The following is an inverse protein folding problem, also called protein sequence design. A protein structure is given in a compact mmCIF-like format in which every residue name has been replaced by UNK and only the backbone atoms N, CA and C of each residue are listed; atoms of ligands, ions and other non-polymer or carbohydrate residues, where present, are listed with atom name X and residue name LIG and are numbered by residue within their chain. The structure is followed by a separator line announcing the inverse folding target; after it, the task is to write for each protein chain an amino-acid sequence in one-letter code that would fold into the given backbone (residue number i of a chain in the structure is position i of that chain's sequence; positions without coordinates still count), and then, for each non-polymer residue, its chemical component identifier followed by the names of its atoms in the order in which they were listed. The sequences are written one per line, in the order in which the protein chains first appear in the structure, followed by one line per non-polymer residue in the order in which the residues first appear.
data_IF_987925552256
#
_entry.id   IF_987925552256
#
_cell.length_a   1.000
_cell.length_b   1.000
_cell.length_c   1.000
_cell.angle_alpha   90.00
_cell.angle_beta   90.00
_cell.angle_gamma   90.00
#
_symmetry.space_group_name_H-M   'P 1'
#
loop_
_entity.id
_entity.type
_entity.pdbx_description
1 polymer ?
#
# COMPACT_ATOMS: atom_id res chain seq x y z
N UNK A 1 -25.36 -1.20 4.99
CA UNK A 1 -24.19 -1.55 5.37
C UNK A 1 -22.85 -0.38 6.46
N UNK A 2 -23.12 0.64 6.02
CA UNK A 2 -22.63 1.89 6.50
C UNK A 2 -22.41 1.56 8.50
N UNK A 3 -23.73 1.19 8.54
CA UNK A 3 -24.12 0.79 10.44
C UNK A 3 -22.87 -0.25 10.71
N UNK A 4 -22.89 -0.98 10.13
CA UNK A 4 -22.47 -2.61 10.54
C UNK A 4 -21.31 -1.90 10.60
N UNK A 5 -20.33 -0.98 9.82
CA UNK A 5 -18.93 -0.97 9.96
C UNK A 5 -18.38 0.22 10.94
N UNK A 6 -19.52 1.26 11.30
CA UNK A 6 -19.25 2.22 12.27
C UNK A 6 -19.39 1.12 13.78
N UNK A 7 -20.31 -0.15 13.58
CA UNK A 7 -20.10 -0.63 14.86
C UNK A 7 -18.71 -1.33 15.08
N UNK A 8 -18.19 -1.36 13.64
CA UNK A 8 -16.88 -2.33 13.72
C UNK A 8 -15.72 -1.41 14.13
N UNK A 9 -15.76 -0.01 13.69
CA UNK A 9 -14.88 0.94 14.00
C UNK A 9 -14.90 0.74 15.20
N UNK A 10 -15.47 0.82 16.12
CA UNK A 10 -15.55 0.83 17.67
C UNK A 10 -15.56 -0.03 18.38
N UNK A 11 -15.26 -0.90 17.67
CA UNK A 11 -14.30 -2.23 18.64
C UNK A 11 -13.49 -2.13 18.92
N UNK A 12 -12.50 -2.76 19.62
CA UNK A 12 -11.54 -2.49 20.51
C UNK A 12 -10.57 -3.31 20.54
N UNK A 13 -9.69 -3.82 20.11
CA UNK A 13 -9.10 -5.27 19.68
C UNK A 13 -8.75 -5.60 20.14
N UNK A 14 -7.88 -4.49 22.08
CA UNK A 14 -7.30 -5.74 22.71
C UNK A 14 -8.49 -5.93 24.12
N UNK A 15 -9.95 -5.32 23.90
CA UNK A 15 -11.27 -5.42 24.59
C UNK A 15 -11.87 -6.93 24.18
N UNK A 16 -11.68 -7.54 22.67
CA UNK A 16 -12.31 -8.58 22.34
C UNK A 16 -12.06 -9.89 23.14
N UNK A 17 -10.87 -9.35 23.93
CA UNK A 17 -10.68 -10.76 24.72
C UNK A 17 -10.98 -11.05 25.82
N UNK A 18 -11.90 -9.79 26.53
CA UNK A 18 -13.04 -9.93 27.77
C UNK A 18 -14.27 -10.67 27.25
N UNK A 19 -14.45 -11.66 28.33
CA UNK A 19 -15.67 -11.74 28.44
C UNK A 19 -16.83 -10.82 28.74
N UNK A 20 -16.50 -9.77 29.27
CA UNK A 20 -17.90 -8.48 29.26
C UNK A 20 -17.66 -7.98 28.07
N UNK A 21 -17.52 -8.08 26.70
CA UNK A 21 -17.67 -7.61 25.61
C UNK A 21 -18.38 -8.11 24.68
N UNK A 22 -18.41 -9.46 25.07
CA UNK A 22 -19.10 -10.09 24.26
C UNK A 22 -21.12 -9.47 24.18
N UNK A 23 -21.43 -8.31 24.67
CA UNK A 23 -22.46 -7.66 24.65
C UNK A 23 -22.16 -6.81 23.17
N UNK A 24 -21.14 -6.15 23.04
CA UNK A 24 -20.68 -5.65 22.07
C UNK A 24 -20.80 -6.17 20.55
N UNK A 25 -20.28 -7.09 20.88
CA UNK A 25 -20.19 -8.30 19.44
C UNK A 25 -21.33 -8.82 19.33
N UNK A 26 -22.46 -8.98 20.86
CA UNK A 26 -23.85 -9.43 20.20
C UNK A 26 -25.16 -8.28 19.99
N UNK A 27 -24.42 -6.85 19.59
CA UNK A 27 -24.91 -5.90 19.12
C UNK A 27 -24.41 -6.03 17.47
N UNK A 28 -23.31 -6.16 17.14
CA UNK A 28 -22.53 -6.25 16.20
C UNK A 28 -23.15 -7.37 14.94
N UNK A 29 -23.35 -8.60 15.24
CA UNK A 29 -23.76 -9.48 14.36
C UNK A 29 -25.30 -9.34 14.09
N UNK A 30 -26.23 -9.12 14.95
CA UNK A 30 -26.99 -9.11 14.39
C UNK A 30 -28.02 -7.79 13.29
N UNK A 31 -27.21 -6.18 13.97
CA UNK A 31 -26.37 -5.95 12.68
C UNK A 31 -25.99 -6.14 11.06
N UNK A 32 -24.53 -7.15 11.41
CA UNK A 32 -24.21 -7.43 10.20
C UNK A 32 -25.25 -8.46 9.22
N UNK A 33 -25.86 -9.03 9.71
CA UNK A 33 -26.98 -10.04 9.13
C UNK A 33 -28.03 -8.89 8.82
N UNK A 34 -28.24 -8.25 9.18
CA UNK A 34 -29.44 -7.13 8.76
C UNK A 34 -29.19 -6.23 7.79
N UNK A 35 -27.93 -5.79 7.31
CA UNK A 35 -27.47 -5.49 6.42
C UNK A 35 -27.14 -5.83 5.17
N UNK A 36 -26.70 -7.02 5.57
CA UNK A 36 -26.52 -8.24 4.98
C UNK A 36 -27.41 -8.86 3.81
N UNK A 37 -28.95 -8.66 4.48
CA UNK A 37 -29.75 -9.25 3.89
C UNK A 37 -30.47 -7.91 3.17
N UNK A 38 -30.11 -7.01 3.65
CA UNK A 38 -30.35 -5.68 2.79
C UNK A 38 -29.67 -5.46 1.35
N UNK A 39 -28.43 -5.73 1.68
CA UNK A 39 -27.43 -4.56 0.85
C UNK A 39 -26.93 -6.17 -0.29
N UNK A 40 -26.59 -7.04 -0.25
CA UNK A 40 -26.24 -8.47 -0.45
C UNK A 40 -27.20 -9.54 -0.98
N UNK A 41 -28.08 -10.30 -0.10
CA UNK A 41 -28.50 -10.72 -0.46
C UNK A 41 -30.38 -10.63 -0.77
N UNK A 42 -30.47 -9.39 -1.60
CA UNK A 42 -32.07 -8.66 -2.02
C UNK A 42 -32.52 -10.16 -3.59
N UNK A 43 -33.63 -10.66 -2.89
CA UNK A 43 -34.15 -11.38 -3.71
C UNK A 43 -33.25 -12.79 -4.24
N UNK A 44 -34.22 -13.78 -5.35
CA UNK A 44 -33.33 -15.13 -4.95
C UNK A 44 -31.95 -15.15 -4.89
N UNK A 45 -31.44 -16.51 -4.54
CA UNK A 45 -30.00 -16.77 -3.90
C UNK A 45 -29.12 -17.11 -5.01
N UNK A 46 -28.23 -16.14 -5.16
CA UNK A 46 -27.34 -16.18 -6.53
C UNK A 46 -25.73 -15.25 -5.40
N UNK A 47 -24.72 -17.10 -5.34
CA UNK A 47 -23.60 -16.22 -4.42
C UNK A 47 -22.83 -15.45 -4.90
N UNK A 48 -22.72 -15.55 -6.43
CA UNK A 48 -22.04 -14.86 -7.48
C UNK A 48 -22.40 -13.42 -7.14
N UNK A 49 -23.30 -13.16 -7.12
CA UNK A 49 -23.92 -11.71 -7.28
C UNK A 49 -23.93 -11.18 -5.63
N UNK A 50 -23.83 -11.91 -4.51
CA UNK A 50 -24.31 -11.44 -3.27
C UNK A 50 -22.37 -11.10 -3.31
N UNK A 51 -21.13 -12.13 -3.25
CA UNK A 51 -20.17 -11.56 -3.31
C UNK A 51 -19.74 -9.93 -3.94
N UNK A 52 -20.51 -10.22 -5.35
CA UNK A 52 -20.26 -9.11 -6.01
C UNK A 52 -20.84 -7.32 -5.04
N UNK A 53 -22.36 -7.05 -5.39
CA UNK A 53 -22.44 -6.69 -4.49
C UNK A 53 -22.06 -6.23 -3.13
N UNK A 54 -21.59 -7.27 -2.35
CA UNK A 54 -20.58 -7.20 -1.12
C UNK A 54 -19.25 -6.14 -1.43
N UNK A 55 -18.93 -6.77 -2.17
CA UNK A 55 -17.52 -6.32 -2.30
C UNK A 55 -17.52 -4.74 -3.49
N UNK A 56 -18.82 -4.02 -4.05
CA UNK A 56 -19.31 -3.15 -4.51
C UNK A 56 -19.62 -1.98 -3.86
N UNK A 57 -20.34 -2.46 -2.19
CA UNK A 57 -20.72 -1.94 -1.17
C UNK A 57 -19.09 -1.41 0.26
N UNK A 58 -18.41 -2.53 -0.15
CA UNK A 58 -17.22 -2.03 0.61
C UNK A 58 -16.10 -1.07 -0.01
N UNK A 59 -16.00 -1.41 -1.39
CA UNK A 59 -15.63 -0.51 -2.28
C UNK A 59 -16.00 1.03 -1.83
N UNK A 60 -17.77 1.05 -2.13
CA UNK A 60 -18.24 2.54 -1.95
C UNK A 60 -17.63 3.20 -0.77
N UNK A 61 -17.66 2.24 0.62
CA UNK A 61 -17.24 2.68 1.88
C UNK A 61 -15.89 3.49 1.90
N UNK A 62 -14.70 2.50 1.47
CA UNK A 62 -13.70 2.83 0.75
C UNK A 62 -13.18 4.09 0.19
N UNK A 63 -13.86 4.05 -1.02
CA UNK A 63 -13.83 5.70 -1.62
C UNK A 63 -14.44 6.79 -0.93
N UNK A 64 -14.98 6.49 0.16
CA UNK A 64 -15.55 7.82 1.17
C UNK A 64 -14.75 7.93 2.50
N UNK A 65 -13.39 6.90 2.14
CA UNK A 65 -12.80 6.84 3.22
C UNK A 65 -13.19 6.32 4.51
N UNK A 66 -14.11 5.40 5.14
CA UNK A 66 -14.92 5.08 5.43
C UNK A 66 -13.44 4.34 6.94
N UNK A 67 -13.41 4.80 8.02
CA UNK A 67 -12.66 4.49 8.78
C UNK A 67 -12.12 2.91 9.09
N UNK A 68 -13.37 2.17 8.88
CA UNK A 68 -13.21 0.42 9.16
C UNK A 68 -12.70 -0.22 7.87
N UNK A 69 -12.34 0.15 7.12
CA UNK A 69 -11.77 0.10 6.11
C UNK A 69 -10.40 -0.23 5.98
N UNK A 70 -9.67 -1.15 6.66
CA UNK A 70 -8.07 -1.10 6.90
C UNK A 70 -7.73 -2.99 7.72
N UNK A 71 -6.83 -2.64 8.11
CA UNK A 71 -6.20 -3.41 8.76
C UNK A 71 -6.37 -3.75 9.97
N UNK A 72 -6.70 -3.54 10.81
CA UNK A 72 -7.17 -3.41 12.65
C UNK A 72 -8.52 -4.13 12.36
N UNK A 73 -8.92 -3.62 11.71
CA UNK A 73 -10.90 -3.96 11.26
C UNK A 73 -10.55 -5.82 10.69
N UNK A 74 -9.52 -6.17 9.90
CA UNK A 74 -9.26 -7.54 9.54
C UNK A 74 -8.98 -7.97 11.38
N UNK A 75 -8.27 -7.97 11.77
CA UNK A 75 -7.64 -8.10 13.29
C UNK A 75 -9.15 -8.31 13.97
N UNK A 76 -9.62 -7.54 13.79
CA UNK A 76 -11.09 -7.51 14.79
C UNK A 76 -12.16 -8.64 14.09
N UNK A 77 -12.38 -8.61 13.17
CA UNK A 77 -13.04 -9.47 12.65
C UNK A 77 -12.78 -11.37 12.38
N UNK A 78 -11.58 -11.54 12.42
CA UNK A 78 -10.44 -12.94 13.13
C UNK A 78 -10.82 -13.29 14.32
N UNK A 79 -10.35 -12.47 15.21
CA UNK A 79 -11.21 -12.19 16.95
C UNK A 79 -12.67 -12.90 17.08
N UNK A 80 -13.61 -12.29 16.59
CA UNK A 80 -14.93 -12.11 16.20
C UNK A 80 -15.25 -13.74 15.82
N UNK A 81 -14.82 -14.24 14.93
CA UNK A 81 -14.61 -15.44 14.18
C UNK A 81 -14.45 -16.50 15.07
N UNK A 82 -12.84 -16.12 15.69
CA UNK A 82 -12.75 -17.12 16.50
C UNK A 82 -13.60 -17.51 17.72
N UNK A 83 -13.94 -16.13 18.40
CA UNK A 83 -15.11 -16.17 19.41
C UNK A 83 -16.39 -17.20 19.35
N UNK A 84 -16.83 -17.05 18.20
CA UNK A 84 -17.96 -17.87 17.73
C UNK A 84 -17.99 -19.32 17.05
N UNK A 85 -16.73 -19.76 16.81
CA UNK A 85 -16.72 -21.12 16.98
C UNK A 85 -16.63 -21.46 15.52
N UNK A 86 -16.48 -20.44 14.30
CA UNK A 86 -16.75 -20.74 13.16
C UNK A 86 -17.54 -21.81 12.76
N UNK A 87 -19.05 -21.74 13.30
CA UNK A 87 -19.51 -23.28 12.50
C UNK A 87 -21.32 -22.41 12.50
N UNK A 88 -21.59 -20.87 12.65
CA UNK A 88 -22.83 -20.42 11.99
C UNK A 88 -22.59 -19.57 10.62
N UNK A 89 -24.06 -19.39 10.59
CA UNK A 89 -24.34 -18.12 9.07
C UNK A 89 -23.18 -16.93 9.13
N UNK A 90 -23.04 -16.73 10.44
CA UNK A 90 -22.55 -15.34 11.19
C UNK A 90 -20.94 -15.79 10.63
N UNK A 91 -20.63 -16.75 10.71
CA UNK A 91 -18.93 -17.13 10.24
C UNK A 91 -18.90 -16.69 8.93
N UNK A 92 -19.64 -17.13 8.24
CA UNK A 92 -20.02 -16.93 6.83
C UNK A 92 -19.93 -15.50 6.05
N UNK A 93 -20.91 -14.37 6.88
CA UNK A 93 -20.42 -13.29 6.93
C UNK A 93 -19.72 -12.55 7.09
N UNK A 94 -18.97 -12.98 8.29
CA UNK A 94 -17.76 -12.68 8.70
C UNK A 94 -16.20 -12.45 7.28
N UNK A 95 -16.63 -13.59 6.99
CA UNK A 95 -15.81 -14.57 5.85
C UNK A 95 -15.79 -13.58 4.61
N UNK A 96 -16.76 -13.36 4.23
CA UNK A 96 -17.01 -12.62 3.20
C UNK A 96 -16.67 -10.96 3.51
N UNK A 97 -17.02 -10.63 4.73
CA UNK A 97 -16.57 -9.07 5.06
C UNK A 97 -15.02 -8.76 5.23
N UNK A 98 -14.31 -10.13 5.78
CA UNK A 98 -12.93 -10.28 5.46
C UNK A 98 -12.28 -9.67 4.55
N UNK A 99 -12.35 -10.92 3.37
CA UNK A 99 -12.61 -11.36 2.24
C UNK A 99 -12.67 -9.78 1.12
N UNK A 100 -13.34 -9.24 1.28
CA UNK A 100 -13.73 -7.48 0.64
C UNK A 100 -13.34 -6.62 1.14
N UNK A 101 -13.44 -6.44 2.35
CA UNK A 101 -12.16 -5.66 2.95
C UNK A 101 -10.69 -5.73 2.78
N UNK A 102 -10.04 -6.56 2.36
CA UNK A 102 -8.92 -7.17 2.47
C UNK A 102 -8.60 -6.75 0.84
N UNK A 103 -9.36 -7.54 0.00
CA UNK A 103 -9.67 -7.36 -1.57
C UNK A 103 -9.49 -6.00 -1.82
N UNK A 104 -9.90 -4.76 -0.86
CA UNK A 104 -9.98 -3.68 -1.29
C UNK A 104 -9.21 -2.72 -0.90
N UNK A 105 -8.36 -3.01 0.17
CA UNK A 105 -7.22 -3.15 1.29
C UNK A 105 -5.97 -3.32 0.20
N UNK A 106 -6.14 -4.33 -0.83
CA UNK A 106 -4.86 -4.94 -1.56
C UNK A 106 -5.18 -4.01 -2.76
N UNK A 107 -6.55 -3.79 -3.62
CA UNK A 107 -6.54 -2.61 -4.41
C UNK A 107 -5.81 -1.12 -4.28
N UNK A 108 -5.98 -0.82 -2.87
CA UNK A 108 -5.90 0.59 -2.47
C UNK A 108 -4.16 0.57 -3.02
N UNK A 109 -3.41 -0.51 -2.20
CA UNK A 109 -1.85 -0.61 -2.02
C UNK A 109 -1.33 -0.72 -3.42
N UNK A 110 -2.27 -1.44 -4.40
CA UNK A 110 -1.88 -1.51 -5.79
C UNK A 110 -1.78 -0.30 -6.58
N UNK A 111 -2.49 0.72 -6.13
CA UNK A 111 -3.11 1.67 -7.05
C UNK A 111 -2.11 2.63 -6.87
N UNK A 112 -1.95 3.11 -4.92
CA UNK A 112 -0.77 3.87 -4.58
C UNK A 112 0.68 3.32 -4.94
N UNK A 113 0.87 2.22 -5.15
CA UNK A 113 2.05 1.74 -5.88
C UNK A 113 2.39 2.26 -7.01
N UNK A 114 1.25 1.58 -7.97
CA UNK A 114 1.57 2.56 -9.01
C UNK A 114 1.88 3.48 -9.46
N UNK A 115 1.30 4.48 -8.28
CA UNK A 115 1.35 6.21 -8.46
C UNK A 115 2.60 6.10 -8.18
N UNK A 116 3.23 5.67 -7.15
CA UNK A 116 4.31 5.97 -6.86
C UNK A 116 5.23 5.63 -7.51
N UNK A 117 5.71 4.85 -8.59
CA UNK A 117 6.53 4.19 -9.58
C UNK A 117 6.20 4.83 -10.35
N UNK A 118 4.88 5.12 -11.14
CA UNK A 118 4.39 6.26 -12.28
C UNK A 118 5.72 8.01 -11.94
N UNK A 119 5.14 8.30 -11.01
CA UNK A 119 5.38 9.84 -10.72
C UNK A 119 7.05 9.54 -10.32
N UNK A 120 8.24 8.42 -9.69
CA UNK A 120 9.06 8.23 -9.45
C UNK A 120 9.61 8.30 -11.10
N UNK A 121 9.37 7.05 -12.30
CA UNK A 121 9.49 7.33 -13.58
C UNK A 121 9.58 8.85 -14.13
N UNK A 122 8.97 9.37 -13.82
CA UNK A 122 8.60 10.08 -14.34
C UNK A 122 10.20 11.38 -13.97
N UNK A 123 9.90 11.65 -12.82
CA UNK A 123 11.02 12.19 -12.16
C UNK A 123 12.29 12.02 -12.39
N UNK A 124 12.80 10.54 -12.68
CA UNK A 124 13.96 9.96 -13.53
C UNK A 124 14.32 10.71 -15.19
N UNK A 125 12.55 10.21 -15.39
CA UNK A 125 13.08 10.50 -16.86
C UNK A 125 13.29 12.38 -17.24
N UNK A 126 12.86 13.20 -16.30
CA UNK A 126 12.86 14.76 -16.55
C UNK A 126 14.56 14.49 -16.44
N UNK A 127 15.12 14.40 -15.35
CA UNK A 127 16.82 13.82 -15.22
C UNK A 127 17.33 13.55 -15.66
N UNK A 128 17.03 12.48 -16.66
CA UNK A 128 18.03 11.70 -18.07
C UNK A 128 17.93 12.91 -18.86
N UNK A 129 16.83 13.54 -19.05
CA UNK A 129 16.82 14.65 -20.01
C UNK A 129 17.44 15.40 -19.79
N UNK A 130 17.73 16.15 -18.49
CA UNK A 130 19.14 17.11 -18.52
C UNK A 130 20.14 16.82 -18.37
N UNK A 131 20.47 15.54 -18.68
CA UNK A 131 21.61 15.04 -19.03
C UNK A 131 22.06 14.51 -20.45
N UNK A 132 21.02 14.96 -21.48
CA UNK A 132 21.28 14.94 -22.66
C UNK A 132 20.84 13.79 -23.27
N UNK A 133 19.99 12.58 -22.25
CA UNK A 133 19.40 11.61 -23.61
C UNK A 133 18.17 12.19 -23.26
N UNK A 134 17.85 11.45 -25.12
CA UNK A 134 16.40 10.95 -25.19
C UNK A 134 15.97 10.15 -25.09
N UNK A 135 14.87 9.50 -24.12
CA UNK A 135 13.88 8.28 -24.25
C UNK A 135 12.91 8.43 -25.26
N UNK A 136 13.26 7.39 -25.96
CA UNK A 136 12.37 6.93 -27.39
C UNK A 136 10.80 6.53 -26.09
N UNK A 137 9.74 7.09 -27.13
CA UNK A 137 8.04 7.00 -27.13
C UNK A 137 7.75 5.39 -27.43
N UNK A 138 8.56 5.03 -28.04
CA UNK A 138 8.43 3.48 -29.06
C UNK A 138 8.15 2.33 -27.74
N UNK A 139 9.71 2.21 -27.14
CA UNK A 139 10.11 1.22 -26.70
C UNK A 139 11.13 1.57 -25.75
N UNK A 140 10.84 2.74 -24.81
CA UNK A 140 11.49 3.18 -23.94
C UNK A 140 13.24 3.12 -23.90
N UNK A 141 13.90 2.93 -25.05
CA UNK A 141 14.89 3.01 -25.47
C UNK A 141 15.35 4.56 -25.03
N UNK A 142 17.18 4.55 -24.99
CA UNK A 142 17.61 5.53 -24.01
C UNK A 142 18.61 5.92 -24.86
N UNK A 143 19.22 7.42 -25.55
CA UNK A 143 19.68 7.10 -26.61
C UNK A 143 20.74 8.70 -26.06
N UNK A 144 21.82 8.66 -26.38
CA UNK A 144 22.76 10.03 -25.91
C UNK A 144 22.71 10.90 -26.80
N UNK A 145 22.47 12.18 -26.64
CA UNK A 145 22.77 13.50 -27.68
C UNK A 145 24.17 14.11 -27.28
N UNK A 146 24.65 13.45 -26.67
CA UNK A 146 26.26 13.31 -26.96
C UNK A 146 27.18 12.14 -27.62
N UNK A 147 28.22 12.54 -28.28
CA UNK A 147 29.03 11.91 -28.69
C UNK A 147 29.93 11.80 -27.76
N UNK A 148 30.03 11.58 -26.49
CA UNK A 148 30.83 11.34 -25.16
C UNK A 148 30.55 9.85 -24.51
N UNK A 149 31.59 9.42 -23.46
CA UNK A 149 31.41 7.97 -23.36
C UNK A 149 30.38 8.70 -21.73
N UNK A 150 29.36 7.58 -21.90
CA UNK A 150 28.87 7.70 -20.50
C UNK A 150 29.10 7.76 -19.43
N UNK A 151 29.24 8.56 -18.24
CA UNK A 151 29.90 8.92 -16.88
C UNK A 151 28.97 8.05 -15.94
N UNK A 152 30.05 7.19 -14.93
CA UNK A 152 29.38 6.73 -14.12
C UNK A 152 28.40 7.24 -13.16
N UNK A 153 28.26 8.54 -12.99
CA UNK A 153 27.26 8.91 -12.52
C UNK A 153 26.55 9.03 -13.17
N UNK A 154 26.11 8.99 -14.92
CA UNK A 154 24.98 8.85 -15.81
C UNK A 154 24.15 7.40 -16.03
N UNK A 155 25.57 6.64 -15.94
CA UNK A 155 25.06 5.11 -15.63
C UNK A 155 24.13 4.69 -14.66
N UNK A 156 24.69 5.33 -13.12
CA UNK A 156 23.40 5.29 -11.96
C UNK A 156 22.33 5.76 -12.21
N UNK A 157 22.34 6.42 -12.95
CA UNK A 157 20.73 7.56 -13.12
C UNK A 157 20.01 6.25 -14.08
N UNK A 158 20.91 6.25 -15.45
CA UNK A 158 20.28 5.13 -16.06
C UNK A 158 19.83 3.65 -15.59
N UNK A 159 20.67 3.08 -14.77
CA UNK A 159 20.17 2.06 -14.49
C UNK A 159 18.96 2.13 -12.96
N UNK A 160 19.11 3.31 -12.47
CA UNK A 160 17.82 3.63 -11.91
C UNK A 160 16.44 3.42 -12.24
N UNK A 161 16.72 4.03 -13.41
CA UNK A 161 15.13 4.63 -14.40
C UNK A 161 14.91 2.89 -15.37
N UNK A 162 15.57 1.97 -15.53
CA UNK A 162 15.23 1.15 -16.10
C UNK A 162 14.88 -0.18 -14.87
N UNK A 163 15.26 -0.06 -14.07
CA UNK A 163 15.10 -0.94 -12.87
C UNK A 163 13.22 -0.03 -12.44
N UNK A 164 12.84 1.48 -12.77
CA UNK A 164 11.61 1.76 -12.16
C UNK A 164 10.85 1.50 -13.34
N UNK A 165 10.98 1.52 -14.42
CA UNK A 165 11.02 1.62 -15.73
C UNK A 165 9.68 -0.07 -15.76
N UNK A 166 10.60 -0.91 -15.57
CA UNK A 166 10.53 -2.56 -15.68
C UNK A 166 9.66 -2.37 -14.97
N UNK A 167 9.71 -2.10 -13.23
CA UNK A 167 8.24 -2.08 -12.49
C UNK A 167 7.30 -1.47 -13.08
N UNK A 168 7.30 -0.53 -13.97
CA UNK A 168 5.93 0.38 -14.09
C UNK A 168 5.17 -0.62 -14.78
N UNK A 169 6.14 -0.98 -15.78
CA UNK A 169 5.27 -1.62 -17.30
C UNK A 169 4.92 -2.53 -16.58
N UNK A 170 5.77 -3.29 -15.35
CA UNK A 170 5.01 -4.81 -14.95
C UNK A 170 3.78 -4.16 -14.04
N UNK A 171 3.84 -3.30 -13.51
CA UNK A 171 2.29 -3.38 -12.35
C UNK A 171 1.28 -2.49 -13.11
N UNK A 172 1.73 -2.05 -14.17
CA UNK A 172 0.68 -0.66 -14.83
C UNK A 172 -0.76 -1.36 -14.78
N UNK A 173 -0.98 -2.52 -15.42
CA UNK A 173 -2.36 -2.83 -15.56
C UNK A 173 -2.97 -3.75 -14.42
N UNK A 174 -2.04 -4.23 -13.19
CA UNK A 174 -3.07 -5.21 -12.96
C UNK A 174 -3.76 -4.45 -11.20
N UNK A 175 -4.65 -4.82 -11.35
CA UNK A 175 -6.03 -4.55 -10.02
C UNK A 175 -4.99 -4.85 -8.58
N UNK A 176 -4.62 -5.67 -8.65
CA UNK A 176 -3.95 -6.11 -6.97
C UNK A 176 -2.14 -6.90 -7.40
N UNK A 177 -1.19 -6.28 -6.54
CA UNK A 177 0.02 -6.99 -6.37
C UNK A 177 0.40 -7.89 -5.97
N UNK A 178 0.65 -9.04 -6.79
CA UNK A 178 0.99 -10.28 -6.56
C UNK A 178 2.20 -10.43 -5.60
N UNK A 179 2.74 -11.45 -4.85
CA UNK A 179 3.93 -11.77 -3.85
C UNK A 179 5.37 -11.24 -5.13
N UNK A 180 5.17 -11.87 -6.55
CA UNK A 180 6.04 -12.14 -7.57
C UNK A 180 6.15 -9.97 -7.89
N UNK A 181 5.06 -9.62 -8.05
CA UNK A 181 5.08 -8.06 -7.78
C UNK A 181 6.05 -7.46 -6.68
N UNK A 182 5.52 -7.76 -5.59
CA UNK A 182 6.22 -7.28 -4.54
C UNK A 182 7.99 -7.46 -4.61
N UNK A 183 7.92 -8.81 -4.84
CA UNK A 183 9.81 -8.66 -4.93
C UNK A 183 10.34 -8.18 -5.98
N UNK A 184 9.68 -8.37 -7.43
CA UNK A 184 10.19 -7.18 -8.03
C UNK A 184 10.11 -5.61 -7.72
N UNK A 185 9.64 -4.86 -6.83
CA UNK A 185 9.61 -4.08 -6.44
C UNK A 185 10.72 -3.53 -5.33
N UNK A 186 10.76 -4.79 -4.64
CA UNK A 186 11.99 -4.67 -3.82
C UNK A 186 13.18 -4.80 -4.44
N UNK A 187 13.48 -5.89 -5.50
CA UNK A 187 14.63 -5.57 -6.00
C UNK A 187 14.65 -4.25 -7.16
N UNK A 188 13.70 -3.49 -7.47
CA UNK A 188 13.72 -2.43 -8.25
C UNK A 188 14.26 -1.01 -6.92
N UNK A 189 14.21 -1.45 -5.38
CA UNK A 189 14.30 -0.44 -5.16
C UNK A 189 15.70 -0.65 -4.14
N UNK A 190 16.41 -2.31 -4.43
CA UNK A 190 17.93 -2.44 -4.13
C UNK A 190 18.71 -1.89 -5.38
N UNK A 191 18.28 -1.97 -6.40
CA UNK A 191 18.88 -1.93 -7.43
C UNK A 191 19.19 0.23 -7.20
N UNK A 192 17.73 0.76 -7.34
CA UNK A 192 18.07 2.05 -6.95
C UNK A 192 19.18 2.42 -5.77
N UNK A 193 18.87 1.75 -4.61
CA UNK A 193 19.64 2.20 -3.34
C UNK A 193 20.99 2.06 -3.52
N UNK A 194 21.55 0.61 -4.38
CA UNK A 194 23.06 0.56 -4.81
C UNK A 194 23.71 1.65 -5.72
N UNK A 195 22.79 2.16 -6.91
CA UNK A 195 22.97 2.92 -7.53
C UNK A 195 23.13 4.17 -6.80
N UNK A 196 23.16 4.69 -5.96
CA UNK A 196 23.31 5.80 -4.80
C UNK A 196 22.20 6.97 -5.28
N UNK A 197 21.02 6.97 -4.79
CA UNK A 197 20.34 7.59 -5.09
C UNK A 197 20.59 9.51 -4.67
N UNK A 198 19.69 10.88 -5.44
CA UNK A 198 19.82 12.25 -4.82
C UNK A 198 19.39 12.35 -3.71
N UNK A 199 18.84 13.08 -3.60
CA UNK A 199 18.57 13.72 -2.23
C UNK A 199 17.08 13.62 -2.50
N UNK A 200 16.60 14.19 -3.94
CA UNK A 200 15.45 14.97 -4.75
C UNK A 200 14.49 13.20 -5.01
N UNK A 201 15.25 12.03 -4.55
CA UNK A 201 14.77 10.90 -4.73
C UNK A 201 14.24 10.21 -3.77
N UNK A 202 14.33 10.81 -2.39
CA UNK A 202 14.37 9.89 -1.85
C UNK A 202 12.68 10.07 -1.03
N UNK A 203 11.92 11.10 -1.28
CA UNK A 203 10.87 10.84 -0.73
C UNK A 203 9.84 9.94 -1.61
N UNK A 204 10.36 9.42 -3.01
CA UNK A 204 9.58 8.60 -3.61
C UNK A 204 10.18 6.99 -3.20
N UNK A 205 11.35 6.90 -2.99
CA UNK A 205 12.02 5.83 -2.36
C UNK A 205 11.13 5.18 -0.51
N UNK A 206 11.19 6.59 -0.02
CA UNK A 206 10.41 6.55 1.17
C UNK A 206 8.89 5.93 0.85
N UNK A 207 8.13 6.53 0.18
CA UNK A 207 6.51 5.97 -0.28
C UNK A 207 6.64 4.53 -0.57
N UNK A 208 7.51 4.42 -1.56
CA UNK A 208 7.58 2.93 -1.70
C UNK A 208 7.88 1.68 -0.61
N UNK A 209 8.93 2.20 0.21
CA UNK A 209 8.98 1.46 1.17
C UNK A 209 8.10 0.92 1.89
N UNK A 210 7.57 2.50 2.28
CA UNK A 210 6.24 2.70 3.21
C UNK A 210 4.85 1.69 2.56
N UNK A 211 4.52 1.43 1.83
CA UNK A 211 3.75 0.70 0.62
C UNK A 211 3.96 -0.76 0.73
N UNK A 212 5.50 -1.13 0.13
CA UNK A 212 5.64 -2.32 0.40
C UNK A 212 5.85 -3.15 1.66
N UNK A 213 6.26 -2.48 2.51
CA UNK A 213 6.67 -2.87 3.74
C UNK A 213 5.39 -3.11 4.71
N UNK A 214 4.31 -2.65 4.32
CA UNK A 214 3.01 -2.41 4.90
C UNK A 214 3.44 -1.72 6.28
N UNK A 215 4.06 -0.31 6.48
CA UNK A 215 4.69 0.17 7.59
C UNK A 215 5.82 -0.50 8.40
N UNK A 216 6.32 -1.79 7.98
CA UNK A 216 7.67 -1.82 9.27
C UNK A 216 8.98 -1.29 8.55
N UNK A 217 8.98 0.11 9.39
CA UNK A 217 10.17 0.66 9.21
C UNK A 217 11.28 0.50 9.41
N UNK A 218 12.00 -0.55 9.92
CA UNK A 218 13.21 -0.91 9.97
C UNK A 218 14.39 -0.68 8.69
N UNK A 219 13.63 -1.26 7.42
CA UNK A 219 14.33 -1.03 6.52
C UNK A 219 15.04 0.39 6.29
N UNK A 220 14.11 1.39 6.58
CA UNK A 220 14.41 3.33 6.35
C UNK A 220 15.28 3.40 7.96
N UNK A 221 15.14 2.92 9.12
CA UNK A 221 15.69 3.11 10.34
C UNK A 221 17.29 2.60 10.02
N UNK A 222 17.60 1.77 9.42
CA UNK A 222 18.72 1.23 9.21
C UNK A 222 19.65 1.88 8.42
N UNK A 223 18.99 2.06 7.25
CA UNK A 223 19.59 3.08 6.29
C UNK A 223 20.21 4.36 6.51
N UNK A 224 19.16 5.55 7.45
CA UNK A 224 19.48 7.01 7.65
C UNK A 224 20.01 6.93 8.71
N UNK A 225 19.91 6.32 9.55
CA UNK A 225 20.44 6.49 11.40
C UNK A 225 22.04 7.01 11.20
N UNK A 226 23.01 6.85 10.06
CA UNK A 226 23.96 8.08 10.21
C UNK A 226 24.17 9.08 9.50
N UNK A 227 22.85 9.12 8.82
CA UNK A 227 22.40 10.76 7.89
C UNK A 227 22.26 11.35 8.85
N UNK A 228 20.79 11.18 9.72
CA UNK A 228 19.84 12.24 10.70
C UNK A 228 21.37 12.15 11.90
N UNK A 229 21.76 11.66 12.03
CA UNK A 229 23.36 11.65 13.18
C UNK A 229 24.26 12.87 12.42
N UNK A 230 24.47 12.77 11.00
CA UNK A 230 25.00 13.46 10.31
C UNK A 230 24.73 15.15 10.38
N UNK A 231 23.62 15.13 10.13
CA UNK A 231 22.58 15.71 10.10
C UNK A 231 22.78 16.68 11.24
N UNK A 232 22.25 16.16 12.30
CA UNK A 232 21.99 16.51 13.79
C UNK A 232 23.71 17.50 13.98
N UNK A 233 24.58 16.95 13.66
CA UNK A 233 26.40 17.07 14.05
C UNK A 233 26.22 18.32 13.00
N UNK A 234 25.75 18.11 11.70
CA UNK A 234 26.45 19.34 10.75
C UNK A 234 25.45 20.69 11.14
N UNK A 235 24.41 20.68 11.31
CA UNK A 235 23.02 21.92 12.09
C UNK A 235 24.10 22.34 13.59
N UNK A 236 24.34 21.40 14.00
CA UNK A 236 25.17 21.99 15.56
C UNK A 236 26.32 22.90 15.13
N UNK A 237 27.29 22.23 14.13
CA UNK A 237 28.20 23.16 13.76
C UNK A 237 27.77 24.34 13.12
N UNK A 238 27.17 24.65 12.31
CA UNK A 238 26.09 25.51 11.57
C UNK A 238 25.57 26.10 12.64
N UNK A 239 24.94 25.88 13.30
CA UNK A 239 24.17 26.99 14.83
C UNK A 239 25.36 27.50 15.50
N UNK A 240 26.29 27.27 16.01
CA UNK A 240 27.72 28.02 16.27
C UNK A 240 27.46 27.18 18.06
N UNK A 241 28.28 27.52 18.89
CA UNK A 241 28.28 27.45 19.96
C UNK A 241 28.02 28.78 20.54
N UNK A 242 26.72 29.26 21.21
CA UNK A 242 25.95 30.36 22.05
C UNK A 242 27.26 30.66 22.74
N UNK A 243 28.44 31.53 22.36
CA UNK A 243 28.91 31.82 23.78
C UNK A 243 28.02 32.72 24.73
#
# INVERSE_FOLDING_TARGET
MKKTFDKLDKLKLEQLDNPNYLPKIQNFLPQLKSDFEQHVAPGEFDPIKQADNWLEVVRNLANNKHPAINKDSLKKIEKIYDLLGGQDEDAFRLLDMYQSIDTVNSEQVASKTKKIVADYRAHLANKIEEKGFIISSEDNSIVSLNEGEITPKQQKLLNRYEAISALDERIHNKRILDESDKSEAKQALDICLKNKPEWSEKPFLQKLTDVLSVGIKPLYKAFFSKETRLKEELDQVISGPKR
#
